data_IF_424126261724
#
_entry.id   IF_424126261724
#
_cell.length_a   1.000
_cell.length_b   1.000
_cell.length_c   1.000
_cell.angle_alpha   90.00
_cell.angle_beta   90.00
_cell.angle_gamma   90.00
#
_symmetry.space_group_name_H-M   'P 1'
#
loop_
_entity.id
_entity.type
_entity.pdbx_description
1 polymer ?
#
# COMPACT_ATOMS: atom_id res chain seq x y z
N UNK A 1 5.95 -18.38 -2.26
CA UNK A 1 6.90 -16.81 -1.62
C UNK A 1 8.19 -16.84 -1.88
N UNK A 2 9.25 -17.51 -2.32
CA UNK A 2 10.25 -17.18 -3.16
C UNK A 2 10.40 -16.37 -3.95
N UNK A 3 8.95 -16.02 -4.87
CA UNK A 3 9.44 -15.10 -6.09
C UNK A 3 8.60 -13.59 -6.12
N UNK A 4 8.23 -13.72 -4.62
CA UNK A 4 7.46 -12.19 -4.16
C UNK A 4 8.92 -11.25 -3.32
N UNK A 5 9.48 -12.09 -2.91
CA UNK A 5 11.28 -11.73 -2.52
C UNK A 5 11.77 -11.20 -3.46
N UNK A 6 11.59 -12.01 -4.38
CA UNK A 6 12.75 -11.38 -5.57
C UNK A 6 12.43 -9.92 -6.21
N UNK A 7 10.89 -10.32 -6.50
CA UNK A 7 10.53 -9.01 -7.56
C UNK A 7 10.43 -7.41 -6.31
N UNK A 8 10.30 -7.44 -4.79
CA UNK A 8 10.57 -6.52 -4.25
C UNK A 8 12.32 -5.85 -4.47
N UNK A 9 13.60 -6.87 -4.66
CA UNK A 9 14.48 -6.14 -5.04
C UNK A 9 14.92 -5.57 -6.13
N UNK A 10 14.29 -5.68 -7.42
CA UNK A 10 14.45 -4.87 -8.21
C UNK A 10 13.28 -3.27 -8.56
N UNK A 11 12.87 -2.97 -7.59
CA UNK A 11 11.84 -1.90 -7.82
C UNK A 11 12.54 -0.42 -7.60
N UNK A 12 13.05 0.20 -7.80
CA UNK A 12 13.89 1.18 -8.12
C UNK A 12 13.53 2.19 -6.72
N UNK A 13 12.42 2.38 -6.88
CA UNK A 13 11.56 3.11 -6.07
C UNK A 13 11.89 2.94 -4.34
N UNK A 14 11.76 1.30 -4.12
CA UNK A 14 11.80 0.66 -3.15
C UNK A 14 13.01 1.12 -2.43
N UNK A 15 14.22 0.67 -3.36
CA UNK A 15 15.39 1.29 -3.10
C UNK A 15 16.23 2.64 -2.77
N UNK A 16 15.29 3.44 -3.49
CA UNK A 16 15.52 4.78 -2.67
C UNK A 16 15.32 5.39 -1.72
N UNK A 17 13.55 4.97 -1.44
CA UNK A 17 12.81 4.83 0.06
C UNK A 17 13.74 4.02 0.75
N UNK A 18 14.20 2.80 0.60
CA UNK A 18 15.11 2.44 1.68
C UNK A 18 16.25 3.13 2.01
N UNK A 19 17.37 3.53 0.81
CA UNK A 19 18.21 4.20 0.97
C UNK A 19 18.10 5.39 1.33
N UNK A 20 17.01 6.45 1.70
CA UNK A 20 16.74 7.07 2.58
C UNK A 20 16.47 7.43 3.75
N UNK A 21 15.83 5.89 4.35
CA UNK A 21 15.05 5.31 5.46
C UNK A 21 15.94 4.41 6.13
N UNK A 22 16.98 3.45 5.81
CA UNK A 22 17.73 2.72 6.35
C UNK A 22 18.03 3.14 7.81
N UNK A 23 18.61 4.07 7.76
CA UNK A 23 19.44 4.78 8.86
C UNK A 23 18.39 5.41 9.99
N UNK A 24 17.11 5.26 9.79
CA UNK A 24 15.93 5.63 10.65
C UNK A 24 15.25 4.67 11.18
N UNK A 25 15.23 3.72 10.47
CA UNK A 25 13.73 2.37 10.52
C UNK A 25 14.68 1.65 11.74
N UNK A 26 13.96 1.41 13.18
CA UNK A 26 14.32 1.06 14.08
C UNK A 26 14.06 -0.73 13.76
N UNK A 27 13.02 -1.03 12.89
CA UNK A 27 12.77 -2.60 12.24
C UNK A 27 11.20 -3.06 12.70
N UNK A 28 10.48 -1.88 13.31
CA UNK A 28 9.08 -2.81 13.66
C UNK A 28 8.59 -1.95 11.69
N UNK A 29 7.00 -2.65 11.94
CA UNK A 29 5.89 -2.59 10.86
C UNK A 29 5.37 -1.42 11.36
N UNK A 30 5.11 -0.92 12.46
CA UNK A 30 4.91 0.53 12.58
C UNK A 30 5.91 1.88 12.10
N UNK A 31 7.17 1.63 12.45
CA UNK A 31 7.86 2.58 11.44
C UNK A 31 8.06 2.33 10.62
N UNK A 32 7.85 1.44 9.91
CA UNK A 32 7.52 1.88 8.34
C UNK A 32 6.42 2.26 7.61
N UNK A 33 5.37 2.12 8.08
CA UNK A 33 3.75 2.69 8.38
C UNK A 33 4.19 4.03 8.55
N UNK A 34 4.90 4.92 9.34
CA UNK A 34 4.71 5.59 9.92
C UNK A 34 6.07 6.59 9.09
N UNK A 35 6.90 6.41 8.74
CA UNK A 35 7.62 6.75 7.30
C UNK A 35 6.92 6.86 5.98
N UNK A 36 6.26 5.72 5.31
CA UNK A 36 5.17 6.27 4.46
C UNK A 36 4.52 6.89 4.76
N UNK A 37 3.74 7.12 5.85
CA UNK A 37 2.51 8.46 6.20
C UNK A 37 4.04 9.38 5.95
N UNK A 38 4.53 9.86 6.64
CA UNK A 38 5.61 10.95 6.37
C UNK A 38 5.81 11.62 4.82
N UNK A 39 6.37 10.29 3.87
CA UNK A 39 6.86 10.61 3.08
C UNK A 39 6.01 11.09 2.18
N UNK A 40 4.59 10.47 1.85
CA UNK A 40 3.27 10.93 1.47
C UNK A 40 2.64 12.21 1.92
N UNK A 41 2.47 12.78 3.19
CA UNK A 41 2.27 14.22 3.60
C UNK A 41 3.65 15.17 3.51
N UNK A 42 4.71 14.68 3.15
CA UNK A 42 5.89 15.75 2.80
C UNK A 42 5.57 16.04 1.57
N UNK A 43 5.41 14.96 0.11
CA UNK A 43 5.13 14.96 -1.05
C UNK A 43 4.24 15.46 -1.66
N UNK A 44 4.25 16.86 -2.93
CA UNK A 44 3.24 17.26 -3.56
C UNK A 44 2.68 16.37 -4.54
N UNK A 45 1.57 16.52 -4.86
CA UNK A 45 0.56 15.85 -6.28
C UNK A 45 1.84 15.29 -7.45
N UNK A 46 2.74 16.17 -7.62
CA UNK A 46 3.76 16.35 -9.04
C UNK A 46 4.62 15.49 -8.56
N UNK A 47 5.30 15.35 -7.15
CA UNK A 47 5.98 14.58 -7.11
C UNK A 47 5.79 13.09 -7.63
N UNK A 48 4.42 12.80 -6.80
CA UNK A 48 4.01 11.43 -6.57
C UNK A 48 3.64 11.00 -7.71
N UNK A 49 3.12 12.04 -8.84
CA UNK A 49 3.27 11.45 -10.06
C UNK A 49 4.46 11.49 -11.09
N UNK A 50 5.58 12.03 -10.78
CA UNK A 50 6.81 11.42 -11.38
C UNK A 50 7.23 10.24 -10.91
N UNK A 51 7.00 10.16 -9.65
CA UNK A 51 7.11 8.24 -9.36
C UNK A 51 6.79 7.75 -10.33
N UNK A 52 5.15 7.71 -10.33
CA UNK A 52 4.68 6.72 -11.41
C UNK A 52 5.03 6.62 -12.76
N UNK A 53 5.43 8.06 -13.02
CA UNK A 53 5.96 8.08 -14.81
C UNK A 53 7.20 7.30 -14.81
N UNK A 54 7.78 7.60 -13.31
CA UNK A 54 9.48 6.60 -13.44
C UNK A 54 9.06 4.88 -13.16
N UNK A 55 8.14 4.73 -13.18
CA UNK A 55 8.24 2.97 -12.97
C UNK A 55 8.08 2.28 -14.23
N UNK A 56 8.68 1.46 -14.41
CA UNK A 56 8.26 0.34 -15.63
C UNK A 56 7.25 -0.12 -15.55
N UNK A 57 6.81 -1.02 -16.14
CA UNK A 57 5.36 -1.73 -16.97
C UNK A 57 5.13 -2.64 -15.46
N UNK A 58 5.94 -3.60 -15.28
CA UNK A 58 6.02 -4.53 -14.14
C UNK A 58 5.70 -3.65 -12.84
N UNK A 59 6.18 -3.11 -12.23
CA UNK A 59 6.24 -2.00 -11.18
C UNK A 59 4.99 -1.24 -11.17
N UNK A 60 4.59 -0.59 -12.16
CA UNK A 60 3.21 -0.13 -12.19
C UNK A 60 2.03 -1.11 -12.62
N UNK A 61 1.83 -2.03 -13.09
CA UNK A 61 1.22 -3.31 -12.54
C UNK A 61 1.00 -3.92 -11.37
N UNK A 62 2.19 -3.92 -10.56
CA UNK A 62 1.86 -4.35 -9.27
C UNK A 62 1.36 -3.17 -8.19
N UNK A 63 2.08 -1.67 -8.49
CA UNK A 63 1.06 -0.64 -7.70
C UNK A 63 -0.61 -0.56 -7.99
N UNK A 64 -1.02 -0.87 -8.95
CA UNK A 64 -2.54 -0.88 -9.53
C UNK A 64 -3.05 -2.15 -9.14
N UNK A 65 -2.31 -3.22 -8.88
CA UNK A 65 -2.69 -4.72 -8.35
C UNK A 65 -2.95 -4.14 -6.75
N UNK A 66 -2.15 -3.83 -6.11
CA UNK A 66 -1.81 -3.41 -4.62
C UNK A 66 -3.58 -2.53 -4.34
N UNK A 67 -3.26 -1.26 -4.97
CA UNK A 67 -5.09 -0.58 -4.57
C UNK A 67 -5.60 -0.76 -4.63
N UNK A 68 -5.94 -2.17 -5.82
CA UNK A 68 -7.01 -2.50 -6.26
C UNK A 68 -7.73 -3.58 -4.87
N UNK A 69 -6.26 -4.35 -4.44
CA UNK A 69 -6.64 -4.92 -3.81
C UNK A 69 -6.91 -4.88 -2.45
N UNK A 70 -6.07 -4.19 -2.10
CA UNK A 70 -6.69 -3.40 -0.64
C UNK A 70 -8.27 -2.38 -0.69
N UNK A 71 -8.54 -2.11 -1.98
CA UNK A 71 -9.48 -1.44 -1.68
C UNK A 71 -10.97 -2.35 -1.79
N UNK A 72 -10.49 -3.92 -2.58
CA UNK A 72 -11.80 -4.69 -2.85
C UNK A 72 -11.62 -5.35 -1.18
N UNK A 73 -10.78 -5.50 -0.40
CA UNK A 73 -10.53 -5.90 1.41
C UNK A 73 -11.47 -5.42 1.88
N UNK A 74 -11.32 -3.88 2.22
CA UNK A 74 -12.14 -2.77 2.94
C UNK A 74 -13.95 -3.24 2.82
N UNK A 75 -13.29 -3.27 1.26
CA UNK A 75 -15.52 -3.66 0.45
C UNK A 75 -15.97 -4.31 1.27
N UNK A 76 -15.31 -5.46 0.90
CA UNK A 76 -15.65 -6.90 1.33
C UNK A 76 -15.89 -6.96 2.79
N UNK A 77 -15.10 -6.46 4.04
CA UNK A 77 -15.33 -6.17 4.73
C UNK A 77 -16.46 -5.65 5.60
N UNK A 78 -16.54 -4.20 5.09
CA UNK A 78 -17.20 -3.25 5.11
C UNK A 78 -19.09 -3.98 4.96
N UNK A 79 -18.80 -4.60 3.47
CA UNK A 79 -19.93 -4.89 3.11
C UNK A 79 -20.63 -6.32 3.71
N UNK A 80 -19.54 -6.54 4.38
CA UNK A 80 -20.47 -8.07 5.67
C UNK A 80 -20.59 -6.89 6.91
N UNK A 81 -20.39 -5.62 7.42
CA UNK A 81 -20.74 -5.50 8.42
C UNK A 81 -22.45 -4.13 8.28
N UNK A 82 -22.32 -4.50 6.74
CA UNK A 82 -24.09 -4.26 6.77
C UNK A 82 -24.86 -4.89 6.28
N UNK A 83 -24.54 -5.92 6.28
CA UNK A 83 -25.45 -7.82 6.13
C UNK A 83 -25.62 -8.18 7.69
N UNK A 84 -24.95 -7.93 8.83
CA UNK A 84 -25.37 -8.36 10.13
C UNK A 84 -26.34 -7.31 11.03
N UNK A 85 -26.61 -6.21 10.09
CA UNK A 85 -27.58 -4.88 11.10
C UNK A 85 -29.10 -4.96 10.15
N UNK A 86 -28.66 -5.85 9.01
CA UNK A 86 -30.41 -6.52 8.33
C UNK A 86 -31.09 -8.00 9.07
N UNK A 87 -30.12 -8.42 9.53
CA UNK A 87 -30.58 -9.43 10.04
C UNK A 87 -30.70 -9.52 11.81
N UNK A 88 -31.04 -8.23 11.97
CA UNK A 88 -31.69 -8.40 13.75
C UNK A 88 -33.16 -7.44 13.47
N UNK A 89 -33.35 -6.69 12.26
CA UNK A 89 -34.84 -6.32 12.25
C UNK A 89 -36.05 -7.03 12.37
N UNK A 90 -35.33 -8.43 11.47
CA UNK A 90 -36.43 -9.59 10.84
C UNK A 90 -36.95 -10.43 11.47
N UNK A 91 -36.66 -10.36 13.02
CA UNK A 91 -37.26 -11.36 14.16
C UNK A 91 -37.81 -10.38 15.08
N UNK A 92 -39.11 -9.90 14.82
CA UNK A 92 -40.40 -9.89 16.03
C UNK A 92 -41.73 -10.17 15.14
#
# INVERSE_FOLDING_TARGET
>A
MKKMSQEVEDMKLVEELYEIYRGKIRGTDEDLDMIALTILEESSRKELLSIIEEMDNEELQYFIRLYILETLKEKLTSGDHENVHNYRRNIH
#
